data_IF_005631938670
#
_entry.id   IF_005631938670
#
_cell.length_a   1.000
_cell.length_b   1.000
_cell.length_c   1.000
_cell.angle_alpha   90.00
_cell.angle_beta   90.00
_cell.angle_gamma   90.00
#
_symmetry.space_group_name_H-M   'P 1'
#
loop_
_entity.id
_entity.type
_entity.pdbx_description
1 polymer ?
#
# COMPACT_ATOMS: atom_id res chain seq x y z
N UNK A 1 20.64 5.34 -5.90
CA UNK A 1 19.58 5.14 -7.05
C UNK A 1 17.83 5.36 -6.73
N UNK A 2 17.51 3.89 -5.93
CA UNK A 2 15.88 3.64 -5.87
C UNK A 2 15.59 5.04 -4.68
N UNK A 3 16.16 5.37 -4.01
CA UNK A 3 15.74 6.96 -3.28
C UNK A 3 15.75 7.94 -3.84
N UNK A 4 16.48 8.31 -5.11
CA UNK A 4 15.72 8.96 -5.71
C UNK A 4 15.21 9.20 -6.30
N UNK A 5 14.55 8.07 -6.88
CA UNK A 5 13.66 7.03 -7.71
C UNK A 5 11.90 7.52 -6.65
N UNK A 6 12.13 6.68 -5.53
CA UNK A 6 11.27 6.94 -4.99
C UNK A 6 10.97 8.85 -4.26
N UNK A 7 11.83 9.82 -4.10
CA UNK A 7 11.74 11.45 -3.99
C UNK A 7 11.43 11.80 -5.07
N UNK A 8 11.70 11.33 -6.55
CA UNK A 8 11.34 12.07 -7.25
C UNK A 8 9.66 11.94 -7.62
N UNK A 9 9.22 10.11 -7.68
CA UNK A 9 8.05 9.36 -7.79
C UNK A 9 7.02 10.46 -7.04
N UNK A 10 7.55 10.57 -5.56
CA UNK A 10 6.76 11.42 -4.68
C UNK A 10 5.92 13.01 -4.86
N UNK A 11 6.98 13.24 -5.83
CA UNK A 11 6.45 14.38 -6.70
C UNK A 11 5.05 14.85 -7.07
N UNK A 12 5.28 13.23 -7.98
CA UNK A 12 3.86 13.62 -8.81
C UNK A 12 3.98 14.58 -10.14
N UNK A 13 5.17 15.00 -10.15
CA UNK A 13 5.31 15.67 -11.36
C UNK A 13 5.37 14.42 -12.69
N UNK A 14 4.57 15.31 -13.48
CA UNK A 14 4.05 14.33 -15.22
C UNK A 14 5.38 13.89 -15.76
N UNK A 15 6.93 14.45 -15.56
CA UNK A 15 8.48 13.96 -15.84
C UNK A 15 9.17 13.16 -14.49
N UNK A 16 8.61 12.69 -13.39
CA UNK A 16 9.21 12.19 -12.02
C UNK A 16 9.37 10.70 -12.47
N UNK A 17 8.40 10.31 -13.24
CA UNK A 17 8.34 8.59 -13.80
C UNK A 17 9.20 8.52 -14.98
N UNK A 18 9.95 9.11 -14.79
CA UNK A 18 11.17 8.71 -15.98
C UNK A 18 12.57 8.22 -15.77
N UNK A 19 12.94 6.77 -15.72
CA UNK A 19 13.68 6.04 -15.40
C UNK A 19 15.25 6.84 -15.99
N UNK A 20 15.46 7.11 -16.96
CA UNK A 20 16.54 8.05 -17.80
C UNK A 20 16.79 9.17 -16.96
N UNK A 21 15.61 9.77 -16.77
CA UNK A 21 16.16 11.32 -15.87
C UNK A 21 16.14 10.61 -14.48
N UNK A 22 15.73 9.88 -13.66
CA UNK A 22 16.09 9.65 -12.37
C UNK A 22 17.44 9.21 -12.24
N UNK A 23 18.26 8.52 -13.53
CA UNK A 23 19.47 7.83 -13.02
C UNK A 23 20.18 9.38 -13.36
N UNK A 24 20.01 10.09 -14.41
CA UNK A 24 20.87 11.23 -14.73
C UNK A 24 20.48 12.07 -13.30
N UNK A 25 19.74 12.43 -12.53
CA UNK A 25 19.06 13.13 -11.16
C UNK A 25 20.55 12.30 -10.23
N UNK A 26 20.18 11.29 -10.01
CA UNK A 26 21.38 10.54 -9.04
C UNK A 26 22.73 10.54 -9.42
N UNK A 27 23.14 10.95 -10.50
CA UNK A 27 24.52 10.73 -10.66
C UNK A 27 24.96 10.07 -11.75
N UNK A 28 23.90 8.79 -12.08
CA UNK A 28 24.03 7.54 -12.59
C UNK A 28 23.93 8.01 -14.66
N UNK A 29 24.02 6.77 -14.91
CA UNK A 29 23.72 6.69 -16.77
C UNK A 29 22.90 5.82 -16.46
N UNK A 30 21.56 5.83 -17.89
CA UNK A 30 20.81 5.17 -18.35
C UNK A 30 21.82 3.52 -18.24
N UNK A 31 23.13 3.59 -18.87
CA UNK A 31 23.64 1.96 -18.94
C UNK A 31 23.35 1.71 -17.75
N UNK A 32 23.93 2.61 -16.87
CA UNK A 32 23.94 1.73 -14.90
C UNK A 32 22.67 1.39 -14.54
N UNK A 33 21.52 1.91 -14.98
CA UNK A 33 20.21 1.17 -14.92
C UNK A 33 20.00 0.21 -15.70
N UNK A 34 20.40 -0.12 -16.48
CA UNK A 34 20.66 -1.63 -17.53
C UNK A 34 21.19 -2.58 -16.96
N UNK A 35 22.18 -2.36 -16.56
CA UNK A 35 23.57 -3.06 -15.65
C UNK A 35 22.76 -3.52 -14.06
N UNK A 36 22.30 -2.65 -13.26
CA UNK A 36 21.79 -3.19 -11.92
C UNK A 36 20.45 -3.45 -12.20
N UNK A 37 19.60 -3.51 -13.21
CA UNK A 37 17.95 -3.84 -13.09
C UNK A 37 17.75 -4.11 -14.61
N UNK A 38 18.50 -4.53 -15.42
CA UNK A 38 18.59 -4.94 -17.17
C UNK A 38 17.98 -4.15 -17.75
N UNK A 39 16.17 -3.20 -17.34
CA UNK A 39 15.29 -2.78 -17.97
C UNK A 39 14.81 -1.93 -17.05
N UNK A 40 13.74 -0.42 -17.53
CA UNK A 40 12.99 -0.14 -16.79
C UNK A 40 11.84 -0.69 -16.07
N UNK A 41 11.41 -2.09 -16.60
CA UNK A 41 10.54 -3.02 -15.64
C UNK A 41 11.24 -3.66 -14.46
N UNK A 42 12.09 -3.98 -14.54
CA UNK A 42 13.55 -4.56 -13.49
C UNK A 42 14.04 -3.03 -12.74
N UNK A 43 14.09 -2.07 -13.06
CA UNK A 43 14.25 -0.89 -12.44
C UNK A 43 13.10 -0.19 -11.39
N UNK A 44 11.49 -0.76 -12.13
CA UNK A 44 10.08 -0.52 -11.09
C UNK A 44 9.91 -1.13 -10.07
N UNK A 45 10.42 -3.04 -10.91
CA UNK A 45 9.96 -3.65 -9.34
C UNK A 45 10.97 -3.48 -8.42
N UNK A 46 12.39 -3.07 -8.34
CA UNK A 46 12.99 -2.44 -7.35
C UNK A 46 12.95 -1.27 -6.80
N UNK A 47 12.17 0.08 -7.42
CA UNK A 47 11.81 1.01 -6.83
C UNK A 47 10.39 0.19 -5.51
N UNK A 48 9.39 -0.51 -6.34
CA UNK A 48 8.69 -0.80 -5.47
C UNK A 48 8.87 -1.55 -4.03
N UNK A 49 10.32 -2.93 -4.45
CA UNK A 49 10.66 -3.62 -3.51
C UNK A 49 11.28 -2.72 -2.22
N UNK A 50 11.79 -1.76 -2.50
CA UNK A 50 12.64 -0.98 -1.26
C UNK A 50 11.73 0.03 -0.58
N UNK A 51 10.25 -0.22 -1.54
CA UNK A 51 8.73 0.97 -0.78
C UNK A 51 8.47 -0.35 0.56
N UNK A 52 8.58 -1.78 0.20
CA UNK A 52 7.97 -2.66 0.58
C UNK A 52 8.76 -3.29 1.85
N UNK A 53 10.17 -3.39 1.47
CA UNK A 53 10.88 -3.13 2.86
C UNK A 53 10.95 -2.11 4.36
N UNK A 54 10.18 -1.10 3.79
CA UNK A 54 9.74 0.08 4.37
C UNK A 54 8.50 0.13 5.05
N UNK A 55 7.53 -0.59 4.47
CA UNK A 55 6.04 -0.57 4.48
C UNK A 55 6.00 -1.82 5.82
N UNK A 56 7.39 -3.03 5.83
CA UNK A 56 6.61 -4.08 6.38
C UNK A 56 7.20 -4.09 8.00
N UNK A 57 8.32 -2.75 8.04
CA UNK A 57 8.57 -2.21 9.30
C UNK A 57 7.08 -1.64 10.10
N UNK A 58 6.30 -0.87 9.11
CA UNK A 58 5.27 -0.36 9.60
C UNK A 58 3.94 -1.41 9.45
N UNK A 59 3.91 -2.85 8.52
CA UNK A 59 2.96 -3.85 9.05
C UNK A 59 3.15 -4.66 9.74
N UNK A 60 4.01 -4.80 10.70
CA UNK A 60 4.70 -5.68 11.82
C UNK A 60 4.10 -4.96 13.27
N UNK A 61 3.95 -3.46 13.20
CA UNK A 61 3.27 -2.93 14.34
C UNK A 61 1.78 -3.45 14.21
N UNK A 62 1.24 -3.97 13.81
CA UNK A 62 -0.17 -4.44 13.82
C UNK A 62 -1.09 -5.58 14.18
N UNK A 63 0.39 -6.37 13.89
CA UNK A 63 0.56 -7.91 14.13
C UNK A 63 1.04 -8.16 16.07
N UNK A 64 1.55 -6.76 15.96
CA UNK A 64 2.30 -6.28 17.61
C UNK A 64 1.06 -6.48 18.86
N UNK A 65 -0.09 -6.19 17.88
CA UNK A 65 -1.36 -5.89 18.96
C UNK A 65 -2.12 -6.92 20.11
N UNK A 66 -1.74 -6.11 21.11
CA UNK A 66 -1.89 -7.18 22.56
C UNK A 66 -3.51 -8.45 21.76
N UNK A 67 -2.29 -9.91 22.15
CA UNK A 67 -3.50 -10.62 21.87
C UNK A 67 -4.79 -10.65 22.47
N UNK A 68 -5.11 -9.91 23.58
CA UNK A 68 -6.37 -9.45 24.09
C UNK A 68 -7.11 -8.41 23.31
N UNK A 69 -6.52 -7.58 22.43
CA UNK A 69 -7.38 -6.03 22.33
C UNK A 69 -8.55 -6.82 21.36
N UNK A 70 -9.57 -6.27 22.03
CA UNK A 70 -11.08 -5.97 21.10
C UNK A 70 -11.04 -5.91 19.50
N UNK A 71 -11.82 -6.45 19.35
CA UNK A 71 -12.23 -6.57 17.87
C UNK A 71 -12.07 -5.28 16.70
N UNK A 72 -12.60 -4.40 17.42
CA UNK A 72 -12.84 -2.80 17.37
C UNK A 72 -11.44 -2.26 17.59
N UNK A 73 -10.68 -2.59 18.28
CA UNK A 73 -9.47 -1.82 18.89
C UNK A 73 -8.17 -2.23 17.65
N UNK A 74 -8.51 -3.54 17.24
CA UNK A 74 -7.65 -4.02 16.12
C UNK A 74 -8.07 -3.68 15.00
N UNK A 75 -9.08 -2.79 14.61
CA UNK A 75 -9.84 -2.62 13.18
C UNK A 75 -9.58 -0.96 13.68
N UNK A 76 -9.60 -0.31 14.43
CA UNK A 76 -9.04 0.98 14.91
C UNK A 76 -7.67 1.31 14.14
N UNK A 77 -6.47 -0.11 15.15
CA UNK A 77 -5.13 -0.28 15.27
C UNK A 77 -4.75 0.25 13.51
N UNK A 78 -5.63 -1.13 13.04
CA UNK A 78 -5.30 -1.31 11.31
C UNK A 78 -5.60 0.34 10.54
N UNK A 79 -6.99 0.79 10.81
CA UNK A 79 -6.95 2.12 9.72
C UNK A 79 -6.54 3.34 10.02
N UNK A 80 -5.85 3.27 11.70
CA UNK A 80 -5.19 4.37 12.10
C UNK A 80 -3.31 4.33 11.68
N UNK A 81 -3.03 3.82 11.45
CA UNK A 81 -1.80 3.62 10.93
C UNK A 81 -1.60 3.62 9.42
N UNK A 82 -2.78 2.62 8.46
CA UNK A 82 -3.16 3.38 7.36
C UNK A 82 -2.97 4.61 6.73
N UNK A 83 -4.15 5.22 7.55
CA UNK A 83 -4.27 6.65 7.81
C UNK A 83 -2.84 8.12 7.50
N UNK A 84 -2.44 7.35 8.48
CA UNK A 84 -1.24 7.70 8.57
C UNK A 84 0.01 7.92 7.38
N UNK A 85 0.26 6.46 7.45
CA UNK A 85 1.08 5.44 6.07
C UNK A 85 0.99 6.23 5.15
N UNK A 86 -0.41 6.01 4.56
CA UNK A 86 -0.52 6.33 3.18
C UNK A 86 -0.70 7.91 2.93
N UNK A 87 -0.34 8.64 4.12
CA UNK A 87 0.36 10.09 3.52
C UNK A 87 1.92 10.17 3.50
N UNK A 88 2.60 9.32 3.59
CA UNK A 88 4.51 9.16 3.34
C UNK A 88 4.42 9.06 2.11
N UNK A 89 5.62 9.46 1.68
CA UNK A 89 6.67 9.80 0.69
C UNK A 89 6.81 8.49 0.02
N UNK A 90 6.79 7.36 0.71
CA UNK A 90 6.89 5.97 -0.16
C UNK A 90 5.16 5.50 -0.90
N UNK A 91 4.05 5.80 -0.40
CA UNK A 91 2.78 5.23 -0.59
C UNK A 91 3.01 6.40 -2.38
N UNK A 92 2.84 7.94 -1.40
CA UNK A 92 2.86 8.84 -3.35
C UNK A 92 3.65 8.59 -4.18
N UNK A 93 4.67 7.41 -3.69
CA UNK A 93 5.77 6.87 -5.08
C UNK A 93 4.98 5.80 -5.68
N UNK A 94 4.30 5.19 -4.89
CA UNK A 94 4.03 3.93 -5.25
C UNK A 94 2.38 4.53 -6.04
N UNK A 95 1.37 5.33 -5.82
CA UNK A 95 0.45 5.60 -6.43
C UNK A 95 0.58 6.52 -7.44
N UNK A 96 1.73 7.29 -7.93
CA UNK A 96 2.14 8.02 -8.61
C UNK A 96 2.57 6.97 -9.67
N UNK A 97 3.81 6.05 -9.85
CA UNK A 97 4.32 5.06 -10.28
C UNK A 97 2.90 4.21 -10.48
N UNK A 98 1.90 3.28 -9.94
CA UNK A 98 0.98 2.78 -10.48
C UNK A 98 -0.05 3.48 -11.58
N UNK A 99 -0.24 4.91 -11.35
CA UNK A 99 -1.18 5.63 -12.23
C UNK A 99 -0.46 6.33 -14.14
N UNK A 100 1.19 5.68 -13.89
CA UNK A 100 1.75 5.72 -15.17
C UNK A 100 1.80 3.76 -15.86
N UNK A 101 1.47 3.14 -15.09
CA UNK A 101 1.59 1.52 -15.66
C UNK A 101 -0.01 1.15 -16.45
N UNK A 102 0.15 -0.09 -17.09
CA UNK A 102 -1.06 -0.06 -17.60
C UNK A 102 -1.73 -0.82 -16.39
N UNK A 103 -3.32 -0.28 -17.01
CA UNK A 103 -4.47 -0.67 -15.59
C UNK A 103 -5.20 -1.94 -15.89
N UNK A 104 -4.84 -2.37 -17.11
CA UNK A 104 -5.37 -3.51 -16.83
C UNK A 104 -4.40 -4.96 -16.55
N UNK A 105 -4.49 -5.82 -15.82
CA UNK A 105 -3.75 -6.54 -15.47
C UNK A 105 -2.95 -7.35 -16.70
N UNK A 106 -3.72 -7.88 -17.69
CA UNK A 106 -3.00 -8.75 -18.12
C UNK A 106 -1.57 -7.82 -19.40
N UNK A 107 -2.64 -6.89 -19.51
CA UNK A 107 -1.01 -5.75 -20.19
C UNK A 107 -0.01 -5.30 -19.13
N UNK A 108 -0.54 -5.21 -18.12
CA UNK A 108 0.34 -5.11 -17.16
C UNK A 108 1.26 -6.33 -17.01
N UNK A 109 0.92 -7.36 -16.68
CA UNK A 109 1.88 -8.70 -17.23
C UNK A 109 2.80 -8.69 -18.37
N UNK A 110 2.08 -8.36 -19.53
CA UNK A 110 2.52 -8.82 -20.61
C UNK A 110 3.94 -8.13 -21.09
N UNK A 111 4.09 -6.39 -20.08
CA UNK A 111 4.81 -5.50 -20.52
C UNK A 111 5.58 -4.92 -19.40
N UNK A 112 5.36 -5.28 -18.18
CA UNK A 112 5.76 -5.16 -17.29
C UNK A 112 5.82 -6.29 -15.77
N UNK A 113 6.07 -7.65 -16.25
CA UNK A 113 6.14 -8.89 -15.60
C UNK A 113 6.97 -8.37 -14.45
N UNK A 114 8.23 -8.42 -14.15
CA UNK A 114 8.83 -7.92 -12.61
C UNK A 114 7.68 -6.85 -11.81
N UNK A 115 7.78 -6.39 -12.02
CA UNK A 115 6.81 -5.17 -11.75
C UNK A 115 5.06 -5.83 -10.99
N UNK A 116 4.27 -6.30 -12.23
CA UNK A 116 3.40 -6.99 -11.86
C UNK A 116 3.31 -8.01 -11.29
N UNK A 117 4.60 -9.17 -11.04
CA UNK A 117 4.88 -9.72 -10.06
C UNK A 117 4.88 -9.30 -8.32
N UNK A 118 5.86 -7.94 -8.13
CA UNK A 118 6.04 -7.32 -7.21
C UNK A 118 4.92 -6.94 -6.72
N UNK A 119 4.06 -6.22 -7.33
CA UNK A 119 2.52 -5.25 -6.71
C UNK A 119 1.91 -6.84 -6.41
N UNK A 120 2.25 -7.97 -7.09
CA UNK A 120 0.71 -9.35 -6.80
C UNK A 120 1.42 -9.70 -5.37
N UNK A 121 2.58 -9.79 -4.93
CA UNK A 121 3.03 -10.23 -3.59
C UNK A 121 3.07 -9.58 -2.73
N UNK A 122 2.57 -8.31 -3.09
CA UNK A 122 1.89 -7.16 -2.01
C UNK A 122 0.14 -7.16 -1.47
N UNK A 123 -0.21 -8.04 -2.63
CA UNK A 123 -1.29 -8.42 -2.27
C UNK A 123 -1.76 -9.62 -1.26
N UNK A 124 -0.97 -10.39 -1.40
CA UNK A 124 -0.71 -11.91 -0.82
C UNK A 124 0.06 -11.56 0.60
N UNK A 125 1.11 -10.54 0.62
CA UNK A 125 1.47 -10.40 1.75
C UNK A 125 0.06 -9.55 2.54
N UNK A 126 -0.17 -8.77 2.01
CA UNK A 126 -1.30 -7.94 2.93
C UNK A 126 -2.84 -8.89 3.71
N UNK A 127 -2.90 -9.61 2.61
CA UNK A 127 -3.83 -10.74 2.95
C UNK A 127 -3.65 -11.79 3.80
N UNK A 128 -2.42 -12.23 3.80
CA UNK A 128 -1.76 -12.82 5.20
C UNK A 128 -2.23 -12.29 5.97
N UNK A 129 -1.38 -10.98 6.39
CA UNK A 129 -1.14 -10.40 7.62
C UNK A 129 -2.44 -9.70 8.19
N UNK A 130 -3.70 -9.59 7.27
CA UNK A 130 -4.73 -8.93 8.09
C UNK A 130 -5.38 -10.55 8.45
N UNK A 131 -5.54 -11.68 8.25
CA UNK A 131 -5.37 -13.45 8.43
C UNK A 131 -5.27 -13.11 10.19
N UNK A 132 -3.70 -12.79 9.85
CA UNK A 132 -3.18 -13.13 11.36
C UNK A 132 -3.66 -12.30 11.96
N UNK A 133 -3.79 -11.10 12.39
CA UNK A 133 -4.44 -9.37 12.92
C UNK A 133 -5.26 -10.33 13.81
N UNK A 134 -6.51 -10.88 12.92
CA UNK A 134 -7.60 -11.03 13.38
C UNK A 134 -7.52 -12.90 13.50
N UNK A 135 -6.74 -13.49 13.72
CA UNK A 135 -6.44 -14.72 14.14
C UNK A 135 -6.60 -14.92 15.65
N UNK A 136 -7.52 -16.05 16.00
CA UNK A 136 -8.15 -16.14 17.65
C UNK A 136 -9.61 -15.15 18.23
N UNK A 137 -10.04 -14.52 16.66
CA UNK A 137 -11.12 -13.64 17.62
C UNK A 137 -11.98 -14.65 17.21
N UNK A 138 -12.51 -15.71 16.79
CA UNK A 138 -13.54 -16.75 16.07
C UNK A 138 -14.44 -15.91 15.07
N UNK A 139 -13.60 -14.99 14.43
CA UNK A 139 -13.85 -14.39 13.13
C UNK A 139 -14.08 -15.02 11.81
N UNK A 140 -15.06 -15.14 11.15
CA UNK A 140 -14.84 -15.92 10.04
C UNK A 140 -13.87 -15.62 8.74
N UNK A 141 -13.15 -16.18 8.26
CA UNK A 141 -12.13 -15.58 7.53
C UNK A 141 -12.14 -15.34 6.06
N UNK A 142 -13.65 -15.54 6.10
CA UNK A 142 -13.92 -15.16 4.48
C UNK A 142 -14.05 -13.72 4.67
N UNK A 143 -14.91 -13.02 5.39
CA UNK A 143 -15.01 -11.65 6.06
C UNK A 143 -14.21 -10.92 6.14
N UNK A 144 -12.74 -11.38 6.94
CA UNK A 144 -11.32 -10.90 7.20
C UNK A 144 -10.96 -10.57 5.92
N UNK A 145 -10.89 -11.49 4.32
CA UNK A 145 -10.99 -11.35 3.24
C UNK A 145 -11.18 -10.56 2.46
N UNK A 146 -12.48 -10.01 2.58
CA UNK A 146 -13.35 -9.13 2.16
C UNK A 146 -13.23 -7.84 2.45
N UNK A 147 -12.75 -7.39 3.95
CA UNK A 147 -12.06 -6.11 4.77
C UNK A 147 -10.74 -5.92 4.45
N UNK A 148 -9.82 -6.78 3.99
CA UNK A 148 -8.93 -6.65 3.27
C UNK A 148 -8.58 -6.34 1.89
N UNK A 149 -9.51 -6.64 1.29
CA UNK A 149 -9.77 -6.55 0.09
C UNK A 149 -10.47 -4.96 -0.29
N UNK A 150 -11.18 -4.45 0.74
CA UNK A 150 -12.17 -3.35 0.90
C UNK A 150 -10.92 -1.86 1.79
N UNK A 151 -10.31 -2.44 2.70
CA UNK A 151 -9.34 -1.30 3.10
C UNK A 151 -8.75 -0.25 2.59
N UNK A 152 -7.81 -1.11 1.40
CA UNK A 152 -6.70 -0.03 0.67
C UNK A 152 -7.74 0.89 0.12
N UNK A 153 -8.69 0.40 -0.48
CA UNK A 153 -9.25 1.58 -1.72
C UNK A 153 -10.31 2.61 -0.61
N UNK A 154 -10.28 2.02 0.57
CA UNK A 154 -11.41 3.00 1.32
C UNK A 154 -10.16 4.31 2.17
N UNK A 155 -8.99 3.43 2.61
CA UNK A 155 -8.27 4.31 2.64
C UNK A 155 -7.51 5.64 1.83
N UNK A 156 -7.35 5.12 0.76
CA UNK A 156 -6.93 5.98 -0.03
C UNK A 156 -7.96 7.30 -0.68
N UNK A 157 -9.18 6.98 -0.53
CA UNK A 157 -10.33 7.75 -0.64
C UNK A 157 -10.07 8.72 0.57
N UNK A 158 -9.80 8.10 1.59
CA UNK A 158 -9.84 9.39 2.70
C UNK A 158 -8.45 10.24 2.76
N UNK A 159 -7.49 9.61 2.28
CA UNK A 159 -6.65 10.56 1.91
C UNK A 159 -6.64 11.08 0.94
N UNK A 160 -6.90 10.76 -0.36
CA UNK A 160 -7.20 11.94 -1.26
C UNK A 160 -7.90 13.14 -0.81
N UNK A 161 -9.49 12.61 -0.17
CA UNK A 161 -9.96 13.67 0.44
C UNK A 161 -9.40 14.70 1.45
N UNK A 162 -8.31 14.19 2.37
CA UNK A 162 -7.27 14.75 3.09
C UNK A 162 -6.72 16.22 2.01
N UNK A 163 -5.66 15.40 1.26
CA UNK A 163 -5.21 16.05 0.42
C UNK A 163 -6.07 17.53 -0.58
N UNK A 164 -7.30 17.26 -0.89
CA UNK A 164 -8.27 17.94 -1.74
C UNK A 164 -8.67 18.96 -0.76
N UNK A 165 -8.44 19.24 0.88
CA UNK A 165 -9.09 20.20 1.72
C UNK A 165 -10.32 20.04 1.38
N UNK A 166 -10.87 18.26 2.25
CA UNK A 166 -12.55 18.10 2.34
C UNK A 166 -13.07 18.90 3.07
N UNK A 167 -14.33 19.46 3.44
CA UNK A 167 -15.03 19.98 4.33
C UNK A 167 -15.67 19.00 5.53
N UNK A 168 -15.22 17.58 4.89
CA UNK A 168 -16.06 16.60 6.10
C UNK A 168 -14.98 16.49 7.23
N UNK A 169 -15.42 16.06 8.31
CA UNK A 169 -14.33 15.52 9.23
C UNK A 169 -14.23 14.32 8.76
N UNK A 170 -12.72 14.23 8.91
CA UNK A 170 -11.98 13.18 8.39
C UNK A 170 -11.89 11.96 9.41
N UNK A 171 -11.97 12.40 11.02
CA UNK A 171 -12.08 11.87 11.91
C UNK A 171 -13.00 10.95 12.08
N UNK A 172 -14.36 11.20 12.32
CA UNK A 172 -15.79 11.05 11.98
C UNK A 172 -15.68 10.27 11.11
N UNK A 173 -14.84 10.13 10.05
CA UNK A 173 -15.30 9.12 8.92
C UNK A 173 -14.42 8.06 8.94
N UNK A 174 -13.03 8.80 9.49
CA UNK A 174 -12.52 7.14 10.05
C UNK A 174 -12.76 5.85 11.26
N UNK A 175 -13.51 7.20 12.16
CA UNK A 175 -14.51 6.94 12.96
C UNK A 175 -15.52 5.65 12.60
N UNK A 176 -16.60 6.25 11.44
CA UNK A 176 -17.41 5.83 11.33
C UNK A 176 -16.73 4.03 10.54
N UNK A 177 -15.64 4.32 9.34
CA UNK A 177 -15.12 3.34 8.81
C UNK A 177 -14.23 2.15 9.84
N UNK A 178 -14.22 2.33 10.73
CA UNK A 178 -13.74 1.72 11.93
C UNK A 178 -14.74 0.84 12.59
N UNK A 179 -16.08 1.51 12.37
CA UNK A 179 -17.27 1.10 13.52
C UNK A 179 -18.02 -0.01 12.42
N UNK A 180 -18.28 0.31 11.06
CA UNK A 180 -18.73 -0.87 10.38
C UNK A 180 -17.67 -1.85 9.98
N UNK A 181 -16.79 -1.67 10.03
CA UNK A 181 -15.80 -2.71 9.67
C UNK A 181 -15.99 -3.77 10.81
N UNK A 182 -15.81 -3.12 12.15
CA UNK A 182 -15.84 -4.12 13.45
C UNK A 182 -17.29 -4.54 13.88
N UNK A 183 -18.06 -4.29 12.83
CA UNK A 183 -19.61 -4.84 13.21
C UNK A 183 -19.50 -5.79 12.16
N UNK A 184 -19.86 -5.46 10.90
CA UNK A 184 -19.29 -6.41 9.75
C UNK A 184 -18.50 -7.61 10.33
N UNK A 185 -17.44 -7.71 10.93
CA UNK A 185 -15.99 -8.71 11.85
C UNK A 185 -17.30 -9.05 12.68
N UNK A 186 -17.72 -8.49 14.03
CA UNK A 186 -18.51 -9.08 15.02
C UNK A 186 -19.55 -9.72 14.40
N UNK A 187 -20.18 -9.67 13.16
CA UNK A 187 -21.78 -10.22 13.09
C UNK A 187 -21.04 -11.69 12.29
N UNK A 188 -19.95 -12.25 12.42
CA UNK A 188 -19.54 -13.49 11.75
C UNK A 188 -18.98 -14.51 12.84
N UNK A 189 -18.58 -13.74 14.10
CA UNK A 189 -18.12 -14.51 15.22
C UNK A 189 -19.22 -15.63 15.41
N UNK A 190 -18.35 -16.89 15.13
CA UNK A 190 -19.27 -18.30 15.43
C UNK A 190 -19.44 -18.26 17.13
N UNK A 191 -20.52 -18.44 17.98
CA UNK A 191 -20.73 -18.27 19.39
C UNK A 191 -19.74 -19.43 20.31
#
# INVERSE_FOLDING_TARGET
MLDAAVRSLATGDPGAVSASRIAKESGATWGAVQYQFGDVDGFWAAVLHRTAERRDATISSFTSAEPDAPLRDRVAAIIDTLYHGLASQDSRAIENLRATLPREPDELERLFPRTAAELFSWGKSWQETCQSAFAGLGVDPQRVREVAALIPGAMRGLVSERQLGSYADLDEARQGLTNALATYLEQSRTK
#
